data_IF_440193586043
#
_entry.id   IF_440193586043
#
_cell.length_a   1.000
_cell.length_b   1.000
_cell.length_c   1.000
_cell.angle_alpha   90.00
_cell.angle_beta   90.00
_cell.angle_gamma   90.00
#
_symmetry.space_group_name_H-M   'P 1'
#
loop_
_entity.id
_entity.type
_entity.pdbx_description
1 polymer ?
#
# COMPACT_ATOMS: atom_id res chain seq x y z
N UNK A 1 -24.19 -3.96 8.56
CA UNK A 1 -22.79 -3.74 7.84
C UNK A 1 -21.40 -2.46 8.84
N UNK A 2 -20.76 -3.39 9.37
CA UNK A 2 -20.01 -2.19 10.43
C UNK A 2 -18.70 -1.16 9.56
N UNK A 3 -19.37 -0.34 9.26
CA UNK A 3 -18.59 1.01 8.76
C UNK A 3 -17.25 1.17 8.66
N UNK A 4 -16.38 0.65 8.11
CA UNK A 4 -15.17 0.91 7.59
C UNK A 4 -14.51 1.79 7.71
N UNK A 5 -14.27 2.74 8.16
CA UNK A 5 -13.66 3.78 8.09
C UNK A 5 -12.94 4.76 7.88
N UNK A 6 -12.27 4.98 6.63
CA UNK A 6 -11.25 5.38 5.72
C UNK A 6 -10.61 6.41 7.25
N UNK A 7 -9.15 5.76 7.80
CA UNK A 7 -8.54 6.55 8.42
C UNK A 7 -7.14 6.87 7.99
N UNK A 8 -6.54 8.29 8.41
CA UNK A 8 -5.16 8.94 8.08
C UNK A 8 -4.75 9.35 9.45
N UNK A 9 -3.98 8.73 9.49
CA UNK A 9 -2.52 8.83 10.96
C UNK A 9 -1.23 8.95 10.29
N UNK A 10 -0.73 9.57 11.57
CA UNK A 10 1.03 10.30 11.41
C UNK A 10 1.20 9.62 12.61
N UNK A 11 2.58 8.89 12.37
CA UNK A 11 3.54 8.01 13.92
C UNK A 11 4.48 7.63 13.57
N UNK A 12 5.18 7.33 14.17
CA UNK A 12 6.50 6.35 14.39
C UNK A 12 6.13 4.73 14.11
N UNK A 13 6.74 4.25 13.10
CA UNK A 13 6.44 3.08 12.81
C UNK A 13 7.59 2.49 13.53
N UNK A 14 7.01 1.18 14.77
CA UNK A 14 7.95 0.68 15.62
C UNK A 14 7.73 -0.75 15.39
N UNK A 15 8.95 -1.83 15.64
CA UNK A 15 8.95 -3.77 15.23
C UNK A 15 8.36 -3.55 17.22
N UNK A 16 7.58 -4.75 16.66
CA UNK A 16 6.99 -4.97 18.14
C UNK A 16 6.88 -6.74 18.03
N UNK A 17 6.70 -7.28 19.31
CA UNK A 17 6.98 -8.56 19.42
C UNK A 17 5.48 -9.55 18.78
N UNK A 18 4.75 -8.82 18.47
CA UNK A 18 3.40 -9.07 17.67
C UNK A 18 3.01 -8.25 16.18
N UNK A 19 4.46 -7.42 15.67
CA UNK A 19 4.12 -7.10 14.47
C UNK A 19 4.54 -5.55 14.25
N UNK A 20 4.33 -5.43 13.16
CA UNK A 20 4.66 -3.76 13.00
C UNK A 20 3.49 -2.83 13.69
N UNK A 21 4.05 -1.99 14.51
CA UNK A 21 3.05 -1.21 15.11
C UNK A 21 3.63 0.83 15.23
N UNK A 22 2.17 1.33 14.73
CA UNK A 22 2.13 2.64 14.66
C UNK A 22 2.02 3.13 16.01
N UNK A 23 3.27 4.04 16.68
CA UNK A 23 3.06 4.84 17.68
C UNK A 23 2.46 6.55 17.21
N UNK A 24 1.24 6.91 17.92
CA UNK A 24 0.72 8.48 17.17
C UNK A 24 1.45 8.90 18.59
N UNK A 25 1.74 10.68 18.40
CA UNK A 25 2.27 11.31 18.81
C UNK A 25 1.36 11.62 20.63
N UNK A 26 -0.22 11.48 20.32
CA UNK A 26 -0.83 11.78 21.02
C UNK A 26 -1.23 10.82 21.83
N UNK A 27 -0.01 9.77 22.10
CA UNK A 27 -0.26 8.26 23.51
C UNK A 27 -1.42 6.76 22.72
N UNK A 28 -1.79 7.08 21.22
CA UNK A 28 -2.34 6.10 20.37
C UNK A 28 -1.71 4.97 20.12
N UNK A 29 -1.71 3.76 19.92
CA UNK A 29 -0.90 2.85 19.57
C UNK A 29 -1.91 2.19 18.16
N UNK A 30 -1.45 1.94 16.91
CA UNK A 30 -2.32 1.21 15.91
C UNK A 30 -1.10 -0.27 15.68
N UNK A 31 -1.89 -1.30 15.92
CA UNK A 31 -1.14 -2.54 15.07
C UNK A 31 -1.76 -2.59 13.69
N UNK A 32 -0.59 -3.16 13.12
CA UNK A 32 -0.41 -2.34 11.61
C UNK A 32 0.06 -4.18 11.11
N UNK A 33 -1.28 -4.49 9.71
CA UNK A 33 -0.62 -5.97 9.16
C UNK A 33 0.48 -5.81 8.33
N UNK A 34 1.34 -6.58 9.05
CA UNK A 34 2.96 -7.19 8.06
C UNK A 34 2.91 -7.21 6.82
N UNK A 35 3.62 -6.13 6.27
CA UNK A 35 3.55 -6.16 4.56
C UNK A 35 5.25 -5.66 4.35
N UNK A 36 5.48 -6.17 3.27
CA UNK A 36 7.18 -5.79 2.65
C UNK A 36 7.12 -4.71 2.81
N UNK A 37 6.45 -3.70 2.80
CA UNK A 37 6.09 -1.94 2.39
C UNK A 37 6.61 -1.52 4.04
N UNK A 38 5.52 -1.71 4.68
CA UNK A 38 5.67 -1.43 6.17
C UNK A 38 6.86 -1.78 6.89
N UNK A 39 7.31 -3.31 6.66
CA UNK A 39 8.71 -3.47 7.16
C UNK A 39 10.06 -2.78 6.57
N UNK A 40 10.00 -2.12 5.53
CA UNK A 40 11.31 -1.62 4.94
C UNK A 40 10.77 0.04 5.45
N UNK A 41 9.81 0.50 6.47
CA UNK A 41 9.73 1.70 7.06
C UNK A 41 9.77 1.72 8.46
N UNK A 42 10.49 0.75 8.67
CA UNK A 42 10.60 0.39 10.30
C UNK A 42 11.51 1.07 10.90
N UNK A 43 11.08 2.05 12.08
CA UNK A 43 11.97 2.96 12.97
C UNK A 43 11.87 4.53 12.20
N UNK A 44 11.02 4.90 10.79
CA UNK A 44 10.73 5.99 10.21
C UNK A 44 9.20 6.54 10.72
N UNK A 45 9.23 7.87 10.36
CA UNK A 45 7.54 8.67 10.64
C UNK A 45 7.06 8.60 9.50
N UNK A 46 5.97 7.70 9.66
CA UNK A 46 5.20 7.58 8.20
C UNK A 46 4.16 8.10 8.54
N UNK A 47 3.61 8.35 7.31
CA UNK A 47 1.91 8.82 7.19
C UNK A 47 1.04 7.30 6.72
N UNK A 48 0.37 7.10 7.44
CA UNK A 48 -0.60 5.89 6.94
C UNK A 48 -2.10 6.06 6.83
N UNK A 49 -2.02 5.51 5.52
CA UNK A 49 -3.80 5.72 4.99
C UNK A 49 -4.45 4.51 4.99
N UNK A 50 -5.64 3.87 5.59
CA UNK A 50 -6.33 2.94 5.63
C UNK A 50 -7.46 2.58 6.48
N UNK A 51 -7.84 1.96 7.04
CA UNK A 51 -9.26 1.40 6.89
C UNK A 51 -9.49 0.15 8.31
N UNK A 52 -9.85 1.07 9.30
CA UNK A 52 -10.12 0.89 10.71
C UNK A 52 -10.87 -1.04 10.72
N UNK A 53 -9.93 -1.88 10.40
CA UNK A 53 -10.33 -3.28 10.63
C UNK A 53 -11.09 -3.77 12.19
N UNK A 54 -10.89 -3.10 13.12
CA UNK A 54 -11.14 -3.32 14.74
C UNK A 54 -11.10 -2.27 14.91
N UNK A 55 -10.96 -2.98 16.77
CA UNK A 55 -10.94 -1.80 17.97
C UNK A 55 -9.25 -1.49 17.80
N UNK A 56 -7.85 -2.23 17.68
CA UNK A 56 -6.75 -1.57 17.57
C UNK A 56 -6.06 -1.89 16.40
N UNK A 57 -6.62 -2.86 15.26
CA UNK A 57 -6.02 -3.37 14.31
C UNK A 57 -6.40 -1.98 12.80
N UNK A 58 -5.77 -1.62 12.40
CA UNK A 58 -5.63 -1.00 11.10
C UNK A 58 -5.20 -1.98 9.98
N UNK A 59 -6.09 -2.09 8.77
CA UNK A 59 -5.82 -2.23 7.48
C UNK A 59 -5.17 -1.24 6.14
N UNK A 60 -4.13 -1.06 6.62
CA UNK A 60 -3.25 -0.34 5.81
C UNK A 60 -3.30 -0.41 4.52
N UNK A 61 -3.71 0.26 3.65
CA UNK A 61 -3.81 0.34 1.93
C UNK A 61 -2.41 1.09 1.60
N UNK A 62 -2.18 2.12 2.24
CA UNK A 62 -0.76 2.80 1.72
C UNK A 62 -0.20 3.77 2.94
N UNK A 63 0.94 3.81 2.59
CA UNK A 63 2.01 3.68 3.70
C UNK A 63 3.47 4.79 3.14
N UNK A 64 3.72 5.99 4.05
CA UNK A 64 4.60 6.66 3.34
C UNK A 64 5.26 7.30 4.42
N UNK A 65 6.80 7.61 3.82
CA UNK A 65 7.63 8.21 5.05
C UNK A 65 7.00 10.10 5.17
N UNK A 66 7.03 10.25 6.07
CA UNK A 66 6.82 11.70 6.42
C UNK A 66 7.41 12.96 5.19
N UNK A 67 6.99 13.99 4.80
CA UNK A 67 7.20 14.70 3.96
C UNK A 67 8.10 14.28 2.90
N UNK A 68 7.43 13.14 2.64
CA UNK A 68 7.90 12.17 0.75
C UNK A 68 6.46 12.57 0.42
N UNK A 69 6.59 12.57 -0.81
CA UNK A 69 5.36 12.39 -1.76
C UNK A 69 4.16 11.28 -1.86
N UNK A 70 3.12 11.27 -1.55
CA UNK A 70 2.06 10.15 -1.61
C UNK A 70 2.23 9.44 -2.78
N UNK A 71 2.11 7.64 -2.09
CA UNK A 71 2.71 6.70 -3.56
C UNK A 71 1.44 7.13 -4.04
N UNK A 72 1.57 7.46 -5.45
CA UNK A 72 0.85 7.41 -6.14
C UNK A 72 0.74 6.08 -7.21
N UNK A 73 0.19 4.91 -6.78
CA UNK A 73 0.56 4.00 -7.56
C UNK A 73 -0.91 3.78 -8.45
N UNK A 74 -0.18 4.37 -10.06
CA UNK A 74 -0.80 4.22 -10.97
C UNK A 74 -1.40 3.37 -11.75
N UNK A 75 -1.61 2.70 -11.11
CA UNK A 75 -2.96 1.16 -11.87
C UNK A 75 -2.83 1.34 -13.01
N UNK A 76 -3.15 2.51 -14.40
CA UNK A 76 -3.42 3.25 -15.32
C UNK A 76 -2.05 2.83 -15.98
N UNK A 77 -1.22 2.87 -15.62
CA UNK A 77 0.29 2.46 -16.17
C UNK A 77 0.65 1.12 -16.41
N UNK A 78 0.31 -0.15 -15.84
CA UNK A 78 0.11 -1.42 -15.74
C UNK A 78 -0.82 -2.02 -16.75
N UNK A 79 -2.08 -1.60 -17.04
CA UNK A 79 -3.11 -1.53 -17.96
C UNK A 79 -2.75 -1.11 -19.47
N UNK A 80 -2.19 -0.09 -19.47
CA UNK A 80 -1.23 0.64 -21.02
C UNK A 80 -0.27 -0.30 -21.36
N UNK A 81 0.44 -1.09 -20.41
CA UNK A 81 1.37 -1.79 -20.81
C UNK A 81 0.91 -3.24 -21.17
N UNK A 82 -0.50 -3.73 -20.35
CA UNK A 82 -1.31 -4.65 -21.00
C UNK A 82 -1.32 -4.85 -22.23
N UNK A 83 -2.25 -4.05 -22.69
CA UNK A 83 -2.75 -3.58 -24.12
C UNK A 83 -2.08 -3.22 -25.23
N UNK A 84 -0.48 -2.30 -24.72
CA UNK A 84 0.27 -2.64 -26.00
C UNK A 84 0.86 -4.14 -26.00
N UNK A 85 1.38 -4.83 -25.03
CA UNK A 85 1.54 -5.94 -25.54
C UNK A 85 0.79 -7.27 -26.07
N UNK A 86 -0.57 -6.87 -25.66
CA UNK A 86 -1.44 -7.06 -26.59
C UNK A 86 -1.47 -6.93 -27.94
N UNK A 87 -1.23 -5.43 -28.48
CA UNK A 87 -1.49 -5.11 -29.63
C UNK A 87 -0.37 -5.73 -30.51
N UNK A 88 0.67 -5.85 -29.72
CA UNK A 88 2.41 -5.92 -30.43
C UNK A 88 2.45 -7.85 -30.64
N UNK A 89 1.88 -8.31 -29.70
CA UNK A 89 1.41 -9.82 -29.73
C UNK A 89 0.59 -10.37 -30.61
N UNK A 90 -0.39 -9.46 -31.20
CA UNK A 90 -1.35 -9.82 -32.16
C UNK A 90 -0.77 -9.38 -33.35
N UNK A 91 -0.69 -8.11 -33.41
CA UNK A 91 0.71 -7.98 -34.52
C UNK A 91 2.04 -9.04 -35.34
N UNK A 92 2.62 -9.50 -34.10
CA UNK A 92 3.19 -10.78 -33.86
C UNK A 92 2.78 -12.05 -34.64
N UNK A 93 1.62 -12.45 -34.63
CA UNK A 93 0.86 -13.79 -34.81
C UNK A 93 0.57 -13.22 -36.27
N UNK A 94 0.21 -12.35 -36.81
CA UNK A 94 0.04 -11.91 -37.78
C UNK A 94 1.28 -11.91 -38.68
N UNK A 95 2.21 -11.23 -38.18
CA UNK A 95 3.36 -11.86 -39.56
C UNK A 95 4.06 -13.01 -39.14
N UNK A 96 4.15 -13.76 -38.28
CA UNK A 96 4.56 -15.10 -38.27
C UNK A 96 3.67 -16.03 -38.25
N UNK A 97 2.21 -15.76 -39.20
CA UNK A 97 1.57 -16.86 -39.76
C UNK A 97 1.02 -18.09 -38.72
N UNK A 98 0.67 -17.84 -37.19
CA UNK A 98 -0.11 -18.65 -36.47
C UNK A 98 -1.33 -18.25 -36.67
N UNK A 99 -2.32 -18.51 -37.79
CA UNK A 99 -3.43 -18.26 -37.63
C UNK A 99 -4.22 -19.83 -38.19
#
# INVERSE_FOLDING_TARGET
MPISQPVRETGLLVDSAQGPLLKLPGGGNWQIEPSRAVNRLIGERVMLEGTRSGFNDIACQRIWKEGTQRPHFEIGMVEKWIASALVAFSLFMAVFGYF
#
